data_IF_036359013410
#
_entry.id   IF_036359013410
#
_cell.length_a   1.000
_cell.length_b   1.000
_cell.length_c   1.000
_cell.angle_alpha   90.00
_cell.angle_beta   90.00
_cell.angle_gamma   90.00
#
_symmetry.space_group_name_H-M   'P 1'
#
loop_
_entity.id
_entity.type
_entity.pdbx_description
1 polymer ?
#
# COMPACT_ATOMS: atom_id res chain seq x y z
N UNK A 1 7.64 19.12 1.30
CA UNK A 1 8.02 18.81 0.20
C UNK A 1 7.09 18.35 -0.79
N UNK A 2 7.00 18.79 -2.00
CA UNK A 2 5.81 19.36 -2.45
C UNK A 2 5.44 18.40 -3.70
N UNK A 3 6.79 17.49 -3.88
CA UNK A 3 6.59 16.33 -5.11
C UNK A 3 6.82 14.82 -4.57
N UNK A 4 6.00 13.79 -4.99
CA UNK A 4 6.00 12.68 -4.90
C UNK A 4 6.69 12.14 -6.43
N UNK A 5 7.62 10.79 -6.03
CA UNK A 5 7.28 9.94 -7.46
C UNK A 5 7.10 8.33 -6.60
N UNK A 6 6.63 7.92 -6.99
CA UNK A 6 6.02 6.67 -7.03
C UNK A 6 6.41 5.68 -8.05
N UNK A 7 7.66 4.27 -7.91
CA UNK A 7 8.01 3.58 -8.99
C UNK A 7 7.23 1.99 -8.80
N UNK A 8 6.70 1.81 -9.33
CA UNK A 8 6.03 -0.16 -9.18
C UNK A 8 7.24 -0.59 -9.73
N UNK A 9 7.15 -1.85 -8.27
CA UNK A 9 8.24 -3.36 -8.92
C UNK A 9 7.88 -4.16 -9.10
N UNK A 10 7.08 -4.65 -8.39
CA UNK A 10 5.64 -6.09 -8.77
C UNK A 10 4.38 -6.19 -7.50
N UNK A 11 3.77 -7.11 -7.97
CA UNK A 11 2.43 -7.14 -7.28
C UNK A 11 2.03 -5.61 -6.13
N UNK A 12 2.37 -5.90 -5.24
CA UNK A 12 2.13 -4.76 -4.04
C UNK A 12 3.29 -4.08 -4.02
N UNK A 13 4.22 -4.38 -4.48
CA UNK A 13 5.64 -3.64 -4.30
C UNK A 13 6.03 -2.43 -4.81
N UNK A 14 6.08 -1.10 -4.05
CA UNK A 14 6.07 -0.07 -4.72
C UNK A 14 7.43 0.65 -4.02
N UNK A 15 8.05 1.60 -4.77
CA UNK A 15 8.85 2.38 -4.00
C UNK A 15 8.33 3.61 -4.25
N UNK A 16 8.27 4.65 -2.88
CA UNK A 16 7.88 6.13 -2.96
C UNK A 16 8.78 6.70 -2.32
N UNK A 17 9.22 8.01 -3.23
CA UNK A 17 10.58 8.87 -3.22
C UNK A 17 10.05 10.18 -2.93
N UNK A 18 10.04 10.89 -2.17
CA UNK A 18 9.52 12.15 -1.31
C UNK A 18 11.01 12.63 -1.40
N UNK A 19 11.70 13.66 -1.68
CA UNK A 19 12.71 14.16 -2.07
C UNK A 19 13.99 13.04 -1.61
N UNK A 20 15.03 13.12 -0.27
CA UNK A 20 16.16 12.41 -1.10
C UNK A 20 15.64 11.25 0.24
N UNK A 21 14.18 10.75 0.48
CA UNK A 21 13.98 9.34 0.98
C UNK A 21 12.80 8.48 0.44
N UNK A 22 13.42 7.52 0.38
CA UNK A 22 12.59 6.52 0.01
C UNK A 22 11.76 5.48 1.19
N UNK A 23 10.75 5.36 0.51
CA UNK A 23 9.48 4.46 1.49
C UNK A 23 9.12 3.22 0.34
N UNK A 24 9.72 2.11 1.02
CA UNK A 24 9.82 0.87 0.09
C UNK A 24 8.39 -0.16 1.05
N UNK A 25 7.45 -0.40 0.35
CA UNK A 25 6.35 -1.00 0.44
C UNK A 25 6.56 -2.53 -0.19
N UNK A 26 6.23 -3.30 0.78
CA UNK A 26 5.85 -4.61 0.04
C UNK A 26 6.72 -5.04 -1.32
N UNK A 27 8.39 -5.00 -0.53
CA UNK A 27 8.86 -5.24 -1.87
C UNK A 27 9.42 -7.21 -1.52
N UNK A 28 8.77 -7.31 -3.29
CA UNK A 28 8.96 -8.47 -3.61
C UNK A 28 10.17 -8.93 -4.81
N UNK A 29 10.01 -8.61 -5.74
CA UNK A 29 11.06 -8.53 -6.27
C UNK A 29 11.12 -7.51 -7.27
N UNK A 30 12.16 -7.01 -8.41
CA UNK A 30 12.35 -6.06 -9.05
C UNK A 30 13.07 -6.27 -10.25
N UNK A 31 12.23 -6.90 -11.17
CA UNK A 31 13.50 -8.04 -13.02
C UNK A 31 13.70 -6.87 -12.93
N UNK A 32 13.68 -5.55 -13.54
CA UNK A 32 14.10 -4.64 -14.36
C UNK A 32 15.32 -3.48 -13.49
N UNK A 33 15.74 -4.37 -12.01
CA UNK A 33 16.73 -3.35 -11.25
C UNK A 33 16.54 -1.84 -10.98
N UNK A 34 15.23 -1.97 -11.58
CA UNK A 34 14.88 -0.18 -10.83
C UNK A 34 14.81 0.42 -9.48
N UNK A 35 14.60 -0.16 -8.30
CA UNK A 35 15.16 0.15 -7.02
C UNK A 35 16.52 0.89 -6.80
N UNK A 36 17.28 -0.10 -7.80
CA UNK A 36 19.03 0.77 -7.60
C UNK A 36 18.84 2.07 -7.91
N UNK A 37 17.98 2.66 -8.85
CA UNK A 37 17.98 4.16 -9.55
C UNK A 37 17.33 4.63 -8.85
N UNK A 38 15.72 4.49 -8.20
CA UNK A 38 15.60 4.95 -7.39
C UNK A 38 16.30 5.58 -6.10
N UNK A 39 16.93 4.27 -5.57
CA UNK A 39 17.68 4.52 -4.27
C UNK A 39 19.15 5.54 -4.39
N UNK A 40 19.56 5.55 -5.58
CA UNK A 40 20.37 6.32 -5.77
C UNK A 40 20.71 7.85 -5.28
N UNK A 41 20.00 8.72 -5.03
CA UNK A 41 19.79 9.67 -4.80
C UNK A 41 18.99 9.82 -3.11
N UNK A 42 19.27 8.45 -2.82
CA UNK A 42 18.10 8.70 -1.28
C UNK A 42 19.50 8.34 -0.20
N UNK A 43 19.31 8.87 0.84
CA UNK A 43 20.34 8.95 2.03
C UNK A 43 19.42 8.14 3.06
N UNK A 44 18.10 8.21 2.79
CA UNK A 44 17.34 7.48 3.81
C UNK A 44 16.29 6.53 3.77
N UNK A 45 15.98 5.31 3.95
CA UNK A 45 15.02 4.07 3.17
C UNK A 45 14.21 3.75 4.63
N UNK A 46 12.95 3.62 4.57
CA UNK A 46 12.00 3.32 5.69
C UNK A 46 11.39 2.01 4.92
N UNK A 47 11.53 0.74 4.93
CA UNK A 47 10.78 -0.10 4.39
C UNK A 47 9.82 -0.53 5.29
N UNK A 48 8.56 -1.09 4.56
CA UNK A 48 7.44 -1.82 5.01
C UNK A 48 7.15 -3.01 4.48
N UNK A 49 6.22 -3.94 4.99
CA UNK A 49 6.22 -5.65 4.21
C UNK A 49 4.70 -5.49 5.31
N UNK A 50 3.24 -5.91 4.76
CA UNK A 50 2.59 -5.99 5.44
C UNK A 50 2.18 -6.80 5.95
N UNK A 51 2.61 -8.40 4.89
CA UNK A 51 2.76 -9.51 5.63
C UNK A 51 3.71 -10.84 5.23
N UNK A 52 3.58 -11.71 5.97
CA UNK A 52 4.94 -12.89 6.11
C UNK A 52 4.66 -13.68 4.47
N UNK A 53 3.86 -13.35 3.60
CA UNK A 53 3.68 -14.15 2.37
C UNK A 53 4.75 -13.65 1.46
N UNK A 54 5.45 -14.33 0.58
CA UNK A 54 6.53 -14.17 -0.44
C UNK A 54 6.42 -12.88 -1.50
N UNK A 55 5.19 -13.10 -1.83
CA UNK A 55 4.91 -11.55 -2.75
C UNK A 55 5.16 -10.05 -2.18
N UNK A 56 4.91 -10.15 -0.89
CA UNK A 56 4.93 -8.90 0.07
C UNK A 56 6.21 -8.91 1.35
N UNK A 57 6.75 -9.92 1.43
CA UNK A 57 8.08 -10.07 2.63
C UNK A 57 9.29 -11.38 1.27
N UNK A 58 10.28 -10.27 0.88
CA UNK A 58 11.31 -10.91 0.81
C UNK A 58 12.53 -10.31 1.73
N UNK A 59 13.20 -11.61 2.26
CA UNK A 59 14.36 -11.34 2.90
C UNK A 59 15.61 -10.54 2.45
N UNK A 60 16.01 -10.19 1.02
CA UNK A 60 16.86 -9.77 0.30
C UNK A 60 16.69 -8.13 0.92
N UNK A 61 15.53 -7.74 1.47
CA UNK A 61 15.61 -6.37 2.31
C UNK A 61 17.02 -6.08 3.19
N UNK A 62 17.34 -7.55 3.30
CA UNK A 62 18.86 -7.18 4.60
C UNK A 62 19.87 -6.52 3.63
N UNK A 63 19.96 -6.91 2.24
CA UNK A 63 21.01 -6.12 1.68
C UNK A 63 20.85 -4.73 1.61
N UNK A 64 19.85 -4.02 1.71
CA UNK A 64 19.75 -2.56 2.22
C UNK A 64 19.93 -2.18 3.32
N UNK A 65 20.40 -2.94 4.26
CA UNK A 65 20.23 -2.41 5.88
C UNK A 65 21.08 -1.44 6.22
N UNK A 66 22.46 -0.70 5.37
CA UNK A 66 23.19 0.48 5.66
C UNK A 66 22.68 1.54 5.34
N UNK A 67 21.43 1.78 4.63
CA UNK A 67 20.91 2.58 3.87
C UNK A 67 19.19 2.50 4.98
N UNK A 68 18.98 1.50 5.32
CA UNK A 68 17.48 1.45 6.11
C UNK A 68 17.70 1.92 7.34
N UNK A 69 16.63 3.60 7.73
CA UNK A 69 16.72 3.81 9.32
C UNK A 69 15.79 3.44 9.38
N UNK A 70 14.36 2.41 9.17
CA UNK A 70 13.69 1.72 9.92
C UNK A 70 12.90 0.84 9.16
N UNK A 71 12.47 -0.64 9.77
CA UNK A 71 12.08 -1.79 8.70
C UNK A 71 10.96 -1.38 9.52
N UNK A 72 9.07 -1.32 9.19
CA UNK A 72 7.86 -1.42 9.80
C UNK A 72 6.92 -2.60 9.43
N UNK A 73 7.47 -3.67 9.88
CA UNK A 73 7.25 -4.78 9.93
C UNK A 73 5.67 -5.65 10.84
N UNK A 74 4.95 -5.87 9.82
CA UNK A 74 3.56 -6.83 10.61
C UNK A 74 4.21 -7.93 11.39
N UNK A 75 3.57 -8.07 12.57
CA UNK A 75 3.54 -9.27 14.14
C UNK A 75 4.37 -10.69 13.37
N UNK A 76 3.89 -10.78 11.62
CA UNK A 76 3.53 -12.67 11.33
C UNK A 76 4.89 -12.44 10.95
N UNK A 77 5.66 -11.09 10.31
CA UNK A 77 7.08 -11.22 10.14
C UNK A 77 7.93 -12.00 11.01
N UNK A 78 7.51 -11.39 12.25
CA UNK A 78 8.87 -11.74 13.26
C UNK A 78 9.13 -13.01 13.34
N UNK A 79 8.66 -13.96 13.47
CA UNK A 79 9.53 -15.33 13.01
C UNK A 79 10.34 -15.59 11.78
N UNK A 80 9.90 -15.02 10.82
CA UNK A 80 11.14 -14.86 9.52
C UNK A 80 11.80 -13.55 9.58
N UNK A 81 11.78 -12.71 9.91
CA UNK A 81 13.28 -11.30 9.90
C UNK A 81 14.27 -11.88 11.26
N UNK A 82 13.51 -12.23 12.58
CA UNK A 82 14.33 -12.22 13.76
C UNK A 82 15.77 -11.91 13.70
N UNK A 83 15.80 -13.33 12.65
CA UNK A 83 17.68 -13.70 12.70
C UNK A 83 18.54 -13.26 11.38
N UNK A 84 17.03 -12.19 10.40
CA UNK A 84 17.84 -11.49 9.20
C UNK A 84 18.36 -9.98 10.28
N UNK A 85 17.56 -9.53 10.38
CA UNK A 85 17.38 -7.89 10.75
C UNK A 85 18.05 -7.34 12.25
N UNK A 86 18.50 -6.44 12.43
CA UNK A 86 19.27 -6.03 13.88
C UNK A 86 17.60 -5.31 14.34
N UNK A 87 17.47 -6.09 15.60
CA UNK A 87 16.01 -5.33 16.46
C UNK A 87 16.17 -4.45 16.63
N UNK A 88 17.54 -3.09 16.17
CA UNK A 88 17.33 -1.61 16.68
C UNK A 88 16.49 -0.85 15.68
N UNK A 89 16.99 -1.86 14.18
CA UNK A 89 15.96 -0.88 13.21
C UNK A 89 14.94 -1.36 12.91
N UNK A 90 14.21 -2.67 13.61
CA UNK A 90 13.15 -3.12 13.35
C UNK A 90 11.63 -3.14 14.48
N UNK A 91 10.79 -2.36 13.70
CA UNK A 91 9.46 -2.22 14.29
C UNK A 91 8.30 -2.92 13.66
N UNK A 92 7.78 -4.08 15.19
CA UNK A 92 6.87 -4.67 14.72
C UNK A 92 5.60 -4.27 14.62
N UNK A 93 4.28 -4.46 14.00
CA UNK A 93 3.10 -3.87 14.23
C UNK A 93 1.80 -4.52 14.47
N UNK A 94 1.29 -4.61 15.47
CA UNK A 94 -0.05 -5.27 15.20
C UNK A 94 -0.86 -4.35 15.18
N UNK A 95 -1.70 -4.98 14.48
CA UNK A 95 -3.62 -4.41 13.86
C UNK A 95 -3.66 -2.84 15.34
N UNK A 96 -4.29 -1.89 14.21
CA UNK A 96 -4.28 -0.65 15.41
C UNK A 96 -3.38 0.00 16.06
N UNK A 97 -2.20 -0.25 15.90
CA UNK A 97 -1.09 0.35 16.80
C UNK A 97 -0.76 1.66 15.71
N UNK A 98 -0.18 2.46 16.69
CA UNK A 98 0.72 4.32 15.81
C UNK A 98 1.85 4.26 16.92
N UNK A 99 3.14 4.32 15.80
CA UNK A 99 4.27 4.80 16.20
C UNK A 99 4.67 5.62 15.29
N UNK A 100 5.45 6.78 16.11
CA UNK A 100 5.96 7.87 15.91
C UNK A 100 7.72 7.43 15.97
N UNK A 101 8.41 7.35 14.72
CA UNK A 101 9.93 7.06 14.64
C UNK A 101 10.25 8.45 13.96
N UNK A 102 11.61 8.89 14.55
CA UNK A 102 11.92 10.06 14.15
C UNK A 102 11.39 10.95 13.45
N UNK A 103 10.80 11.05 11.81
CA UNK A 103 10.22 11.98 11.04
C UNK A 103 8.94 11.45 10.47
N UNK A 104 8.78 10.21 10.68
CA UNK A 104 7.51 9.56 10.14
C UNK A 104 6.34 8.99 11.22
N UNK A 105 5.33 9.15 10.95
CA UNK A 105 4.41 8.08 12.12
C UNK A 105 3.88 7.50 11.26
N UNK A 106 3.19 5.79 11.56
CA UNK A 106 2.82 4.86 11.03
C UNK A 106 1.71 4.39 11.91
N UNK A 107 0.64 4.05 11.20
CA UNK A 107 -0.53 3.49 11.82
C UNK A 107 -1.00 2.22 11.24
N UNK A 108 -1.27 1.11 11.85
CA UNK A 108 -1.25 0.16 11.48
C UNK A 108 -2.54 -0.13 11.57
N UNK A 109 -3.68 -0.91 10.65
CA UNK A 109 -5.16 -1.64 10.38
C UNK A 109 -4.72 -2.80 9.98
N UNK A 110 -6.21 -3.47 9.91
CA UNK A 110 -6.12 -5.47 10.12
C UNK A 110 -6.49 -5.60 8.94
N UNK A 111 -5.67 -6.81 8.40
CA UNK A 111 -6.29 -7.68 7.24
C UNK A 111 -7.19 -8.58 7.13
N UNK A 112 -7.49 -8.58 6.08
CA UNK A 112 -8.72 -10.07 5.39
C UNK A 112 -8.51 -11.22 4.84
N UNK A 113 -6.99 -10.99 4.72
CA UNK A 113 -5.81 -12.09 4.30
C UNK A 113 -5.11 -12.20 5.74
N UNK A 114 -3.60 -12.11 5.55
CA UNK A 114 -2.89 -11.83 6.43
C UNK A 114 -2.11 -10.49 7.12
N UNK A 115 -1.67 -10.51 8.43
CA UNK A 115 -0.61 -9.11 8.73
C UNK A 115 -1.76 -7.86 9.12
N UNK A 116 -1.47 -6.65 8.32
CA UNK A 116 -1.90 -5.54 8.24
C UNK A 116 -1.77 -4.32 7.35
N UNK A 117 -2.29 -3.53 6.83
CA UNK A 117 -2.24 -2.61 6.24
C UNK A 117 -1.41 -1.67 6.50
N UNK A 118 -0.99 0.09 6.16
CA UNK A 118 -0.27 0.50 6.68
C UNK A 118 -1.13 1.96 6.52
N UNK A 119 -1.24 3.27 7.23
CA UNK A 119 -1.02 4.74 7.06
C UNK A 119 -0.06 5.57 7.81
N UNK A 120 0.82 6.00 6.47
CA UNK A 120 2.38 6.34 6.80
C UNK A 120 1.79 7.93 6.85
N UNK A 121 2.08 8.73 7.62
CA UNK A 121 2.14 10.29 7.33
C UNK A 121 3.73 10.91 7.54
N UNK A 122 3.83 11.18 6.72
CA UNK A 122 5.66 11.62 5.98
C UNK A 122 5.43 12.93 4.83
N UNK A 123 6.15 14.00 5.48
CA UNK A 123 6.50 15.25 4.91
C UNK A 123 5.31 16.08 4.67
N UNK A 124 4.06 15.97 5.21
CA UNK A 124 2.67 16.32 5.22
C UNK A 124 2.63 15.41 4.11
N UNK A 125 2.45 13.87 3.45
CA UNK A 125 1.93 13.16 3.03
C UNK A 125 1.34 12.30 3.51
N UNK A 126 0.22 11.84 3.49
CA UNK A 126 -0.63 10.85 3.74
C UNK A 126 -0.79 9.43 3.08
N UNK A 127 -0.25 8.57 3.07
CA UNK A 127 -0.06 7.02 2.05
C UNK A 127 -0.57 5.84 2.65
N UNK A 128 -1.88 5.70 2.43
CA UNK A 128 -2.24 4.19 2.87
C UNK A 128 -1.76 3.34 1.81
N UNK A 129 -1.39 1.93 2.22
CA UNK A 129 -1.22 1.10 1.64
C UNK A 129 -1.50 -0.23 2.50
N UNK A 130 -3.08 -0.91 1.38
CA UNK A 130 -3.73 -1.98 2.05
C UNK A 130 -3.18 -3.22 2.23
N UNK A 131 -1.89 -3.29 2.21
CA UNK A 131 -1.66 -5.10 1.53
C UNK A 131 -2.51 -6.04 1.29
N UNK A 132 -3.24 -6.89 1.49
CA UNK A 132 -4.16 -8.08 1.58
C UNK A 132 -5.63 -7.56 2.02
N UNK A 133 -5.74 -6.42 2.63
CA UNK A 133 -6.99 -5.98 3.24
C UNK A 133 -8.21 -5.39 1.33
N UNK A 134 -8.83 -6.95 1.39
CA UNK A 134 -9.43 -6.64 0.14
C UNK A 134 -10.92 -7.42 0.56
N UNK A 135 -11.88 -7.47 -0.36
CA UNK A 135 -13.04 -8.34 -0.14
C UNK A 135 -12.95 -9.13 -1.24
N UNK A 136 -12.58 -10.26 -0.72
CA UNK A 136 -12.41 -11.59 -1.53
C UNK A 136 -13.30 -12.06 -1.65
N UNK A 137 -14.36 -11.81 -2.60
CA UNK A 137 -15.39 -12.18 -3.23
C UNK A 137 -14.73 -13.41 -4.62
N UNK A 138 -14.69 -14.59 -4.02
CA UNK A 138 -14.27 -15.57 -5.18
C UNK A 138 -15.30 -16.11 -6.38
N UNK A 139 -15.38 -15.95 -7.04
CA UNK A 139 -16.46 -16.53 -8.11
C UNK A 139 -16.34 -18.41 -8.21
N UNK A 140 -16.99 -18.80 -7.91
CA UNK A 140 -17.18 -20.45 -7.91
C UNK A 140 -17.27 -21.00 -6.27
N UNK A 141 -17.11 -20.12 -5.28
CA UNK A 141 -16.79 -20.34 -3.62
C UNK A 141 -18.30 -20.57 -3.06
N UNK A 142 -18.46 -20.90 -2.39
CA UNK A 142 -19.99 -20.71 -1.55
C UNK A 142 -20.27 -19.95 -1.14
N UNK A 143 -21.31 -19.40 -1.28
CA UNK A 143 -22.37 -18.29 -0.20
C UNK A 143 -22.05 -18.00 1.08
N UNK A 144 -21.86 -18.86 1.71
CA UNK A 144 -21.30 -18.83 3.21
C UNK A 144 -19.83 -18.36 3.01
N UNK A 145 -18.60 -19.05 2.64
CA UNK A 145 -17.46 -18.19 2.88
C UNK A 145 -17.56 -16.80 2.27
N UNK A 146 -17.67 -16.66 0.78
CA UNK A 146 -17.99 -15.14 -0.08
C UNK A 146 -19.00 -14.17 1.05
N UNK A 147 -19.90 -14.49 1.89
CA UNK A 147 -20.62 -13.86 2.99
C UNK A 147 -19.46 -13.77 4.00
N UNK A 148 -18.99 -14.20 4.51
CA UNK A 148 -17.25 -14.83 5.43
C UNK A 148 -17.11 -13.37 4.88
N UNK A 149 -16.17 -13.67 4.22
CA UNK A 149 -15.14 -12.52 3.28
C UNK A 149 -15.36 -11.12 3.71
N UNK A 150 -16.78 -11.01 2.74
CA UNK A 150 -17.68 -9.86 3.22
C UNK A 150 -17.58 -9.28 4.52
N UNK A 151 -18.22 -10.12 5.68
CA UNK A 151 -18.54 -9.61 7.32
C UNK A 151 -16.94 -9.20 7.50
N UNK A 152 -15.79 -9.53 6.91
CA UNK A 152 -14.23 -9.37 7.56
C UNK A 152 -14.11 -8.01 7.02
N UNK A 153 -13.90 -8.17 6.04
CA UNK A 153 -13.95 -6.87 5.12
C UNK A 153 -14.55 -5.68 5.57
N UNK A 154 -15.61 -5.79 5.82
CA UNK A 154 -16.80 -4.57 6.22
C UNK A 154 -16.59 -4.21 7.70
N UNK A 155 -15.84 -4.95 9.01
CA UNK A 155 -15.37 -4.91 9.54
C UNK A 155 -14.23 -4.47 9.84
N UNK A 156 -12.84 -4.56 9.12
CA UNK A 156 -11.77 -3.91 8.98
C UNK A 156 -11.82 -2.02 8.04
N UNK A 157 -13.16 -2.30 7.35
CA UNK A 157 -13.53 -1.05 6.66
C UNK A 157 -14.10 0.09 7.81
N UNK A 158 -14.73 -0.64 8.72
CA UNK A 158 -15.09 0.62 10.02
C UNK A 158 -14.05 1.45 10.57
N UNK A 159 -12.97 0.97 10.44
CA UNK A 159 -12.18 1.42 11.37
C UNK A 159 -11.09 2.44 10.73
N UNK A 160 -11.41 2.38 8.99
CA UNK A 160 -11.04 2.85 7.67
C UNK A 160 -12.09 3.98 7.56
N UNK A 161 -12.94 4.17 8.03
CA UNK A 161 -13.85 5.06 8.09
C UNK A 161 -13.72 6.62 8.38
N UNK A 162 -13.91 7.45 7.29
CA UNK A 162 -13.14 9.04 6.93
C UNK A 162 -11.95 9.20 7.17
N UNK A 163 -11.06 8.12 6.69
CA UNK A 163 -9.78 8.28 6.46
C UNK A 163 -9.24 8.83 5.02
N UNK A 164 -8.52 10.15 5.25
CA UNK A 164 -8.18 11.08 4.16
C UNK A 164 -6.44 10.38 3.91
N UNK A 165 -6.28 10.02 2.40
CA UNK A 165 -5.14 9.39 1.87
C UNK A 165 -4.72 10.36 0.71
N UNK A 166 -3.55 11.45 0.47
CA UNK A 166 -3.18 11.52 -0.59
C UNK A 166 -2.80 10.59 -1.83
N UNK A 167 -2.54 9.80 -1.17
CA UNK A 167 -2.02 8.15 -2.20
C UNK A 167 -2.71 6.92 -1.27
N UNK A 168 -3.11 6.37 -2.12
CA UNK A 168 -3.77 4.84 -1.73
C UNK A 168 -3.56 3.64 -2.32
N UNK A 169 -2.47 2.69 -1.89
CA UNK A 169 -2.35 1.58 -2.51
C UNK A 169 -3.26 0.29 -2.37
N UNK A 170 -4.21 -0.16 -3.39
CA UNK A 170 -5.24 -1.01 -2.93
C UNK A 170 -5.47 -2.12 -4.45
N UNK A 171 -5.70 -3.22 -3.83
CA UNK A 171 -5.66 -4.50 -4.18
C UNK A 171 -7.10 -4.14 -5.38
N UNK A 172 -6.51 -4.75 -6.55
CA UNK A 172 -7.63 -4.81 -8.07
C UNK A 172 -7.35 -6.01 -8.56
N UNK A 173 -7.40 -7.37 -7.55
CA UNK A 173 -6.88 -8.57 -8.42
C UNK A 173 -7.73 -9.34 -9.14
N UNK A 174 -7.56 -9.27 -10.69
CA UNK A 174 -7.89 -9.73 -11.30
C UNK A 174 -8.47 -11.51 -11.35
N UNK A 175 -7.72 -12.50 -10.89
CA UNK A 175 -8.46 -13.93 -10.12
C UNK A 175 -9.56 -13.46 -9.85
N UNK A 176 -10.30 -12.69 -8.99
CA UNK A 176 -11.81 -12.64 -8.50
C UNK A 176 -12.55 -12.12 -9.88
N UNK A 177 -12.35 -11.90 -11.19
CA UNK A 177 -13.11 -11.68 -12.00
C UNK A 177 -14.06 -10.59 -11.83
N UNK A 178 -15.19 -10.79 -12.10
CA UNK A 178 -16.18 -9.39 -12.12
C UNK A 178 -16.52 -8.98 -10.73
N UNK A 179 -15.74 -9.54 -9.53
CA UNK A 179 -15.83 -9.54 -8.18
C UNK A 179 -14.38 -8.51 -7.63
N UNK A 180 -13.63 -8.13 -9.10
CA UNK A 180 -12.30 -7.55 -8.83
C UNK A 180 -12.56 -6.62 -7.89
N UNK A 181 -13.24 -5.66 -8.26
CA UNK A 181 -13.40 -4.05 -8.06
C UNK A 181 -14.44 -3.89 -6.91
N UNK A 182 -14.96 -4.76 -5.83
CA UNK A 182 -16.00 -4.47 -4.84
C UNK A 182 -15.17 -4.01 -3.75
N UNK A 183 -13.98 -4.35 -3.46
CA UNK A 183 -13.40 -3.90 -2.32
C UNK A 183 -12.68 -2.54 -2.34
N UNK A 184 -11.80 -2.61 -3.46
CA UNK A 184 -11.93 -0.69 -3.66
C UNK A 184 -13.01 0.03 -3.96
N UNK A 185 -14.41 -0.44 -4.26
CA UNK A 185 -15.23 0.69 -4.41
C UNK A 185 -16.20 0.81 -2.95
N UNK A 186 -16.04 -0.26 -2.09
CA UNK A 186 -16.20 -0.10 -1.07
C UNK A 186 -15.45 0.79 -0.22
N UNK A 187 -14.00 0.50 -0.47
CA UNK A 187 -12.93 1.83 0.30
C UNK A 187 -12.68 3.07 0.02
N UNK A 188 -13.35 3.01 -1.20
CA UNK A 188 -13.65 4.91 -1.52
C UNK A 188 -14.67 5.07 -1.24
N UNK A 189 -15.89 4.14 -1.19
CA UNK A 189 -16.97 4.91 -0.93
C UNK A 189 -17.12 5.16 0.87
N UNK A 190 -16.31 4.99 1.63
CA UNK A 190 -15.62 5.47 2.91
C UNK A 190 -14.38 6.06 3.25
N UNK A 191 -13.57 6.36 2.57
CA UNK A 191 -12.56 6.69 2.88
C UNK A 191 -12.62 7.90 1.83
N UNK A 192 -11.80 9.47 2.18
CA UNK A 192 -11.36 10.36 0.94
C UNK A 192 -10.17 9.62 0.60
N UNK A 193 -9.82 9.11 -1.13
CA UNK A 193 -8.54 9.10 -1.72
C UNK A 193 -8.28 10.34 -2.57
N UNK A 194 -7.09 10.67 -2.99
CA UNK A 194 -6.87 11.70 -4.19
C UNK A 194 -6.52 10.87 -5.29
N UNK A 195 -5.57 10.11 -5.15
CA UNK A 195 -4.57 9.20 -6.24
C UNK A 195 -4.93 8.00 -5.68
N UNK A 196 -5.39 7.30 -6.61
CA UNK A 196 -5.80 5.80 -6.35
C UNK A 196 -4.69 5.03 -6.84
N UNK A 197 -4.32 4.08 -6.39
CA UNK A 197 -2.99 3.40 -7.31
C UNK A 197 -3.61 1.78 -6.95
N UNK A 198 -3.75 0.75 -8.04
CA UNK A 198 -4.08 -0.27 -8.48
C UNK A 198 -2.57 -1.18 -7.79
N UNK A 199 -3.12 -2.10 -7.31
CA UNK A 199 -1.99 -3.05 -7.03
C UNK A 199 -2.51 -4.49 -7.24
N UNK A 200 -1.48 -5.56 -6.95
CA UNK A 200 -2.33 -6.98 -6.60
C UNK A 200 -2.86 -7.40 -7.89
N UNK A 201 -2.62 -7.09 -9.28
CA UNK A 201 -3.39 -6.66 -10.72
C UNK A 201 -3.35 -8.17 -11.24
N UNK A 202 -2.45 -8.97 -10.73
CA UNK A 202 -1.44 -9.75 -11.80
C UNK A 202 -1.26 -9.52 -13.19
N UNK A 203 -0.62 -8.50 -13.39
CA UNK A 203 -0.28 -7.82 -14.26
C UNK A 203 -1.16 -7.64 -15.64
N UNK A 204 -2.44 -7.94 -14.86
CA UNK A 204 -3.74 -7.19 -15.73
C UNK A 204 -4.00 -5.88 -15.62
N UNK A 205 -4.18 -4.77 -16.12
CA UNK A 205 -4.52 -3.69 -16.19
C UNK A 205 -6.37 -3.55 -16.32
N UNK A 206 -6.47 -3.22 -15.02
CA UNK A 206 -8.08 -2.72 -14.50
C UNK A 206 -8.16 -1.14 -14.82
N UNK A 207 -9.35 -0.98 -15.57
CA UNK A 207 -9.92 0.31 -15.67
C UNK A 207 -11.36 0.93 -15.10
N UNK A 208 -11.29 1.73 -14.34
CA UNK A 208 -12.99 1.73 -13.89
C UNK A 208 -13.90 2.22 -14.52
N UNK A 209 -15.01 1.69 -14.62
CA UNK A 209 -16.15 2.11 -16.09
C UNK A 209 -16.78 3.54 -15.13
N UNK A 210 -16.79 3.95 -16.52
CA UNK A 210 -17.74 5.55 -16.15
C UNK A 210 -18.34 5.78 -14.66
N UNK A 211 -18.37 6.49 -14.23
CA UNK A 211 -19.06 6.60 -12.55
C UNK A 211 -18.93 5.97 -11.73
N UNK A 212 -18.05 5.03 -11.86
CA UNK A 212 -17.77 3.89 -10.89
C UNK A 212 -17.44 4.26 -9.68
N UNK A 213 -16.35 5.71 -9.86
CA UNK A 213 -16.39 6.31 -8.31
C UNK A 213 -17.30 7.76 -8.64
N UNK A 214 -18.38 7.66 -8.67
CA UNK A 214 -19.67 8.76 -8.47
C UNK A 214 -19.16 9.87 -7.52
N UNK A 215 -19.02 9.59 -6.30
CA UNK A 215 -18.04 10.26 -5.43
C UNK A 215 -17.39 11.21 -5.21
N UNK A 216 -16.37 10.60 -5.96
CA UNK A 216 -14.46 11.38 -5.95
C UNK A 216 -14.70 11.56 -7.72
N UNK A 217 -14.98 12.71 -8.10
CA UNK A 217 -14.82 12.99 -9.34
C UNK A 217 -13.50 13.71 -9.75
N UNK A 218 -12.83 14.12 -8.78
CA UNK A 218 -11.52 14.75 -8.77
C UNK A 218 -10.42 13.83 -8.39
N UNK A 219 -10.87 12.27 -7.79
CA UNK A 219 -9.69 11.16 -7.67
C UNK A 219 -9.15 11.19 -8.91
N UNK A 220 -7.60 10.76 -8.85
CA UNK A 220 -7.19 10.38 -10.06
C UNK A 220 -6.78 8.72 -9.90
N UNK A 221 -6.45 7.97 -11.03
CA UNK A 221 -6.50 6.80 -10.99
C UNK A 221 -5.27 6.36 -11.58
N UNK A 222 -3.99 5.31 -11.13
CA UNK A 222 -3.53 4.26 -11.72
C UNK A 222 -3.00 3.36 -11.68
N UNK A 223 -3.09 2.26 -12.68
CA UNK A 223 -2.48 1.06 -12.78
C UNK A 223 -1.41 0.68 -13.75
N UNK A 224 -0.55 0.38 -12.80
CA UNK A 224 0.55 -0.24 -13.35
C UNK A 224 0.52 -1.51 -13.39
N UNK A 225 1.00 -1.87 -14.66
CA UNK A 225 1.36 -3.13 -15.06
C UNK A 225 2.97 -3.76 -15.32
N UNK A 226 3.67 -2.90 -15.66
CA UNK A 226 5.11 -3.27 -15.68
C UNK A 226 6.50 -2.58 -14.69
N UNK A 227 6.99 -3.59 -14.45
CA UNK A 227 8.12 -3.05 -13.57
C UNK A 227 8.43 -1.94 -13.63
N UNK A 228 9.21 -0.81 -13.13
CA UNK A 228 9.97 0.09 -13.02
C UNK A 228 8.55 1.32 -14.04
N UNK A 229 7.55 1.11 -14.13
CA UNK A 229 6.49 2.26 -14.38
C UNK A 229 6.71 3.32 -13.07
N UNK A 230 6.18 4.26 -13.61
CA UNK A 230 6.37 5.65 -12.85
C UNK A 230 5.53 6.48 -13.15
N UNK A 231 4.99 7.17 -11.30
CA UNK A 231 3.76 8.23 -11.56
C UNK A 231 4.66 9.44 -10.52
N UNK A 232 4.49 10.43 -11.00
CA UNK A 232 4.61 11.63 -10.21
C UNK A 232 3.63 12.32 -9.90
N UNK A 233 3.58 12.93 -8.80
CA UNK A 233 2.23 13.74 -7.83
C UNK A 233 2.94 14.69 -7.39
N UNK A 234 2.48 15.99 -7.71
CA UNK A 234 2.75 16.94 -7.09
C UNK A 234 1.55 17.57 -6.13
N UNK A 235 1.69 17.87 -5.00
CA UNK A 235 1.25 18.16 -3.79
C UNK A 235 -0.46 19.20 -4.63
N UNK A 236 0.39 20.35 -4.93
CA UNK A 236 -0.78 20.98 -5.35
C UNK A 236 -1.88 20.98 -6.60
N UNK A 237 -1.80 19.61 -7.17
CA UNK A 237 -2.09 19.08 -8.33
C UNK A 237 -3.62 18.01 -7.19
N UNK A 238 -3.30 17.84 -6.27
CA UNK A 238 -4.11 16.87 -5.79
C UNK A 238 -5.14 17.94 -4.51
N UNK A 239 -5.26 18.89 -4.74
CA UNK A 239 -5.90 20.07 -3.75
C UNK A 239 -7.10 20.00 -4.50
N UNK A 240 -8.12 19.86 -4.01
CA UNK A 240 -9.68 20.20 -4.31
C UNK A 240 -9.13 21.82 -3.83
N UNK A 241 -10.18 22.22 -4.75
CA UNK A 241 -10.69 23.65 -4.44
C UNK A 241 -11.32 23.83 -3.59
N UNK A 242 -10.92 24.41 -2.29
CA UNK A 242 -12.16 24.77 -1.26
C UNK A 242 -12.73 25.26 -1.85
N UNK A 243 -14.35 25.42 -2.22
CA UNK A 243 -15.12 26.53 -2.93
C UNK A 243 -15.60 27.00 -1.39
N UNK A 244 -15.00 28.95 -1.34
CA UNK A 244 -15.51 29.05 -0.20
C UNK A 244 -16.92 29.64 -0.28
#
# INVERSE_FOLDING_TARGET
MDSMEITYLDNSGFAVKIGNTALLFDYYRDENHCLSSVLADCNKVYIFSSHVHHDHFNPKIVEMADRVAKYFLSFDIKPAAKSLLSSEKVIYLNPYETVKEMDIRVSSYGSTDEGISFYVEFEGWRIFHAGDLNWWHWDGDTETNNKFARNRFAKELKHLTGLVSDVAFFPIDSRLGEYCALGVKEFCDHTLVRQLIAMHTQGIAWHPPEGFFAKEKEMKYWCPTKNGSKLSIEKGELSCKENG
#
